data_IF_292083370353
#
_entry.id   IF_292083370353
#
_cell.length_a   1.000
_cell.length_b   1.000
_cell.length_c   1.000
_cell.angle_alpha   90.00
_cell.angle_beta   90.00
_cell.angle_gamma   90.00
#
_symmetry.space_group_name_H-M   'P 1'
#
loop_
_entity.id
_entity.type
_entity.pdbx_description
1 polymer ?
#
# COMPACT_ATOMS: atom_id res chain seq x y z
N UNK A 1 -6.38 50.35 -2.86
CA UNK A 1 -6.30 48.93 -4.42
C UNK A 1 -4.97 48.01 -4.22
N UNK A 2 -4.86 47.62 -3.32
CA UNK A 2 -3.23 46.87 -3.13
C UNK A 2 -3.55 45.29 -3.79
N UNK A 3 -3.82 44.85 -4.82
CA UNK A 3 -3.69 43.61 -4.95
C UNK A 3 -2.40 42.90 -4.40
N UNK A 4 -3.12 42.09 -3.85
CA UNK A 4 -2.31 40.26 -3.72
C UNK A 4 -1.35 40.05 -4.34
N UNK A 5 0.01 40.45 -3.52
CA UNK A 5 1.21 39.50 -4.40
C UNK A 5 1.32 38.14 -3.78
N UNK A 6 0.41 37.50 -4.88
CA UNK A 6 0.50 35.61 -4.76
C UNK A 6 1.82 35.38 -5.14
N UNK A 7 1.93 34.38 -3.96
CA UNK A 7 3.89 33.48 -4.28
C UNK A 7 3.58 32.72 -5.32
N UNK A 8 4.22 32.91 -6.39
CA UNK A 8 4.52 32.97 -7.68
C UNK A 8 5.61 31.41 -8.04
N UNK A 9 5.29 30.04 -8.14
CA UNK A 9 6.26 29.31 -7.67
C UNK A 9 7.67 29.55 -8.22
N UNK A 10 8.75 29.47 -7.59
CA UNK A 10 9.77 29.68 -8.42
C UNK A 10 10.46 29.09 -9.74
N UNK A 11 10.73 30.01 -10.59
CA UNK A 11 10.85 29.50 -11.91
C UNK A 11 12.36 28.10 -11.82
N UNK A 12 11.72 27.09 -12.36
CA UNK A 12 12.21 25.71 -12.49
C UNK A 12 13.74 25.38 -13.42
N UNK A 13 14.36 25.82 -12.50
CA UNK A 13 16.20 25.21 -13.29
C UNK A 13 16.26 24.16 -13.97
N UNK A 14 17.55 23.98 -15.23
CA UNK A 14 17.25 22.76 -15.94
C UNK A 14 18.20 21.76 -15.12
N UNK A 15 18.27 20.46 -15.25
CA UNK A 15 18.93 19.55 -14.36
C UNK A 15 20.18 19.26 -14.83
N UNK A 16 21.86 19.95 -14.42
CA UNK A 16 22.57 19.87 -15.14
C UNK A 16 23.69 18.94 -14.02
N UNK A 17 23.09 18.22 -13.09
CA UNK A 17 23.66 17.41 -12.48
C UNK A 17 24.61 16.31 -13.11
N UNK A 18 26.07 15.78 -12.81
CA UNK A 18 26.48 14.66 -13.37
C UNK A 18 26.15 13.86 -12.58
N UNK A 19 25.83 12.70 -13.02
CA UNK A 19 25.84 11.38 -12.21
C UNK A 19 27.16 11.43 -11.32
N UNK A 20 26.99 10.01 -10.19
CA UNK A 20 27.97 10.26 -9.24
C UNK A 20 28.27 9.13 -9.27
N UNK A 21 29.68 8.31 -9.44
CA UNK A 21 30.17 7.24 -9.14
C UNK A 21 30.15 6.49 -7.05
N UNK A 22 29.69 5.19 -6.97
CA UNK A 22 29.98 4.85 -5.44
C UNK A 22 30.99 5.51 -4.66
N UNK A 23 32.12 5.63 -5.25
CA UNK A 23 33.08 6.47 -4.21
C UNK A 23 32.66 8.06 -4.40
N UNK A 24 32.47 8.50 -5.19
CA UNK A 24 31.84 9.90 -4.77
C UNK A 24 30.60 10.22 -3.87
N UNK A 25 29.56 8.86 -4.15
CA UNK A 25 28.82 8.88 -2.98
C UNK A 25 29.15 8.85 -1.56
N UNK A 26 30.14 7.73 -1.64
CA UNK A 26 30.93 7.50 0.35
C UNK A 26 31.33 8.81 0.07
N UNK A 27 32.17 9.04 -0.37
CA UNK A 27 32.65 10.59 -0.57
C UNK A 27 31.88 12.10 0.44
N UNK A 28 31.24 12.36 -0.41
CA UNK A 28 30.00 12.95 -0.32
C UNK A 28 29.09 12.80 0.97
N UNK A 29 29.16 11.45 1.68
CA UNK A 29 28.15 11.31 2.85
C UNK A 29 29.37 11.73 4.03
N UNK A 30 30.78 11.00 3.98
CA UNK A 30 32.13 11.44 5.17
C UNK A 30 31.60 12.97 4.79
N UNK A 31 31.90 14.21 3.25
CA UNK A 31 32.10 15.27 3.72
C UNK A 31 30.78 16.01 4.82
N UNK A 32 29.95 15.00 4.63
CA UNK A 32 28.71 15.50 5.33
C UNK A 32 28.77 15.16 7.15
N UNK A 33 29.87 14.23 7.44
CA UNK A 33 29.80 13.66 8.77
C UNK A 33 29.86 12.49 9.40
N UNK A 34 29.08 11.77 8.10
CA UNK A 34 29.10 10.28 8.20
C UNK A 34 30.48 9.47 8.58
N UNK A 35 30.25 8.97 9.74
CA UNK A 35 31.34 7.85 9.91
C UNK A 35 31.25 6.28 9.37
N UNK A 36 32.13 6.32 8.36
CA UNK A 36 32.19 5.72 7.57
C UNK A 36 33.93 5.13 7.53
N UNK A 37 34.49 3.66 8.83
CA UNK A 37 35.25 3.01 8.57
C UNK A 37 35.66 1.94 7.83
N UNK A 38 34.53 1.43 7.10
CA UNK A 38 34.91 0.90 5.89
C UNK A 38 34.36 1.42 4.37
N UNK A 39 35.22 2.19 3.65
CA UNK A 39 34.26 2.46 2.45
C UNK A 39 34.12 1.32 1.39
N UNK A 40 34.91 0.55 1.80
CA UNK A 40 34.96 -0.56 0.69
C UNK A 40 33.26 -0.97 0.73
N UNK A 41 33.06 -1.37 2.00
CA UNK A 41 31.30 -1.73 2.29
C UNK A 41 30.30 -0.84 2.14
N UNK A 42 30.87 -0.04 2.44
CA UNK A 42 29.94 0.99 2.18
C UNK A 42 29.24 1.52 0.50
N UNK A 43 30.83 1.28 0.07
CA UNK A 43 30.54 1.48 -1.63
C UNK A 43 29.41 -0.09 -2.16
N UNK A 44 30.15 -1.03 -1.60
CA UNK A 44 29.24 -2.53 -1.94
C UNK A 44 28.06 -1.93 -1.38
N UNK A 45 27.23 -1.65 -0.62
CA UNK A 45 25.54 -1.78 0.15
C UNK A 45 25.36 -0.32 -1.22
N UNK A 46 26.12 0.60 -1.30
CA UNK A 46 25.45 1.71 -1.79
C UNK A 46 25.41 1.35 -3.43
N UNK A 47 26.34 0.29 -4.04
CA UNK A 47 26.22 -0.45 -5.40
C UNK A 47 24.21 -1.18 -5.18
N UNK A 48 24.08 -1.50 -4.18
CA UNK A 48 23.00 -2.96 -4.38
C UNK A 48 21.58 -2.17 -3.88
N UNK A 49 22.11 -0.55 -3.40
CA UNK A 49 21.09 0.52 -2.69
C UNK A 49 20.96 1.14 -3.31
N UNK A 50 20.17 2.07 -4.09
CA UNK A 50 20.25 2.97 -4.57
C UNK A 50 20.22 4.16 -3.71
N UNK A 51 21.04 5.39 -3.67
CA UNK A 51 21.40 6.07 -3.18
C UNK A 51 20.33 7.16 -2.53
N UNK A 52 19.13 7.64 -3.21
CA UNK A 52 17.88 8.08 -2.99
C UNK A 52 17.62 7.24 -1.64
N UNK A 53 17.12 6.43 -2.06
CA UNK A 53 16.25 5.18 -1.14
C UNK A 53 17.38 5.18 0.54
N UNK A 54 18.85 5.01 0.31
CA UNK A 54 19.43 4.95 1.42
C UNK A 54 19.68 6.69 2.24
N UNK A 55 19.81 7.79 1.08
CA UNK A 55 19.75 8.87 1.71
C UNK A 55 17.90 9.63 2.50
N UNK A 56 17.10 8.89 1.93
CA UNK A 56 15.50 8.87 2.58
C UNK A 56 15.51 8.38 4.39
N UNK A 57 16.89 7.42 4.65
CA UNK A 57 17.02 6.94 5.79
C UNK A 57 18.01 7.74 6.52
N UNK A 58 19.02 8.43 5.61
CA UNK A 58 19.72 9.39 6.68
C UNK A 58 19.21 10.68 7.75
N UNK A 59 17.68 10.85 6.72
CA UNK A 59 17.12 11.76 7.45
C UNK A 59 17.15 12.19 9.05
N UNK A 60 16.60 11.06 9.50
CA UNK A 60 16.57 11.24 11.00
C UNK A 60 17.76 11.46 11.50
N UNK A 61 18.88 11.05 10.95
CA UNK A 61 20.66 11.15 11.32
C UNK A 61 21.11 12.44 11.27
N UNK A 62 20.35 13.50 10.64
CA UNK A 62 20.40 15.05 10.07
C UNK A 62 20.37 15.68 11.24
N UNK A 63 21.21 16.45 11.19
CA UNK A 63 21.32 18.19 12.44
C UNK A 63 20.70 19.11 11.86
N UNK A 64 21.39 18.89 10.20
CA UNK A 64 20.40 19.95 9.54
C UNK A 64 20.03 19.44 8.18
N UNK A 65 19.07 19.79 7.80
CA UNK A 65 18.40 19.41 6.83
C UNK A 65 18.55 20.41 5.34
N UNK A 66 18.87 21.11 5.55
CA UNK A 66 19.47 22.52 4.74
C UNK A 66 20.66 22.37 3.88
N UNK A 67 21.96 21.72 4.76
CA UNK A 67 23.56 21.06 4.35
C UNK A 67 23.00 19.49 4.44
N UNK A 68 22.89 18.68 4.79
CA UNK A 68 22.66 17.37 5.13
C UNK A 68 23.55 17.00 5.98
N UNK A 69 23.69 18.15 7.08
CA UNK A 69 24.70 17.89 8.14
C UNK A 69 24.32 16.28 8.86
N UNK A 70 25.25 15.01 9.21
CA UNK A 70 25.01 14.55 10.30
C UNK A 70 24.69 14.95 11.77
N UNK A 71 24.37 14.55 12.21
CA UNK A 71 24.84 14.26 13.77
C UNK A 71 26.18 13.84 14.32
N UNK A 72 27.01 14.41 15.34
CA UNK A 72 28.08 13.63 15.33
C UNK A 72 28.10 12.31 16.26
N UNK A 73 28.87 11.80 15.64
CA UNK A 73 29.27 10.17 15.89
C UNK A 73 28.18 8.84 15.12
N UNK A 74 27.34 9.94 14.09
CA UNK A 74 26.10 9.10 13.22
C UNK A 74 26.98 7.74 12.29
N UNK A 75 27.37 6.99 12.47
CA UNK A 75 27.91 5.81 11.55
C UNK A 75 26.97 5.40 10.31
N UNK A 76 27.19 4.68 9.38
CA UNK A 76 27.03 4.49 7.89
C UNK A 76 26.30 3.19 8.59
N UNK A 77 26.21 2.53 9.43
CA UNK A 77 25.73 1.53 9.80
C UNK A 77 24.55 1.42 10.48
N UNK A 78 24.63 2.72 11.29
CA UNK A 78 23.22 3.21 12.19
C UNK A 78 21.78 3.33 10.95
N UNK A 79 22.34 4.36 10.05
CA UNK A 79 21.41 4.36 8.98
C UNK A 79 21.21 3.00 8.34
N UNK A 80 22.24 2.46 8.07
CA UNK A 80 21.83 0.50 7.07
C UNK A 80 20.74 0.54 8.01
N UNK A 81 21.12 0.11 9.62
CA UNK A 81 20.28 -1.07 10.22
C UNK A 81 18.97 -0.56 10.33
N UNK A 82 18.64 1.28 9.70
CA UNK A 82 17.24 1.61 10.16
C UNK A 82 16.55 1.27 8.76
N UNK A 83 17.50 0.89 8.13
CA UNK A 83 16.77 0.31 6.08
C UNK A 83 16.24 -1.05 6.74
N UNK A 84 17.54 -1.77 6.99
CA UNK A 84 17.05 -3.15 7.13
C UNK A 84 15.63 -2.98 8.33
N UNK A 85 15.68 -2.46 9.57
CA UNK A 85 14.34 -2.79 10.12
C UNK A 85 13.19 -2.49 9.52
N UNK A 86 13.25 -1.59 8.93
CA UNK A 86 12.02 -0.81 7.66
C UNK A 86 11.49 -2.24 6.77
N UNK A 87 12.53 -2.67 6.48
CA UNK A 87 12.25 -4.33 5.49
C UNK A 87 11.59 -5.05 6.18
N UNK A 88 12.30 -5.33 7.33
CA UNK A 88 11.56 -6.32 8.23
C UNK A 88 10.56 -5.77 8.48
N UNK A 89 10.05 -4.79 8.92
CA UNK A 89 8.65 -4.22 9.72
C UNK A 89 7.61 -4.33 8.23
N UNK A 90 7.78 -4.12 7.04
CA UNK A 90 7.63 -4.26 5.54
C UNK A 90 7.43 -5.67 5.53
N UNK A 91 7.66 -6.44 5.56
CA UNK A 91 7.36 -8.30 5.50
C UNK A 91 6.46 -8.76 6.58
N UNK A 92 6.60 -8.07 8.08
CA UNK A 92 5.72 -8.62 9.16
C UNK A 92 4.10 -7.62 9.00
N UNK A 93 4.18 -6.69 8.35
CA UNK A 93 3.05 -6.02 7.83
C UNK A 93 2.34 -6.50 6.51
N UNK A 94 3.20 -7.32 5.72
CA UNK A 94 2.44 -7.85 5.13
C UNK A 94 1.68 -9.42 5.31
N UNK A 95 2.44 -9.83 6.52
CA UNK A 95 1.96 -11.21 6.54
C UNK A 95 0.51 -10.56 6.99
N UNK A 96 0.79 -9.71 7.89
CA UNK A 96 -0.44 -9.43 8.75
C UNK A 96 -1.75 -8.85 7.86
N UNK A 97 -1.72 -8.01 6.69
CA UNK A 97 -2.08 -8.19 5.94
C UNK A 97 -3.21 -8.97 5.20
N UNK A 98 -2.44 -10.00 4.85
CA UNK A 98 -2.67 -11.45 3.99
C UNK A 98 -3.39 -11.95 4.31
N UNK A 99 -3.89 -12.01 6.10
CA UNK A 99 -4.25 -12.64 6.71
C UNK A 99 -6.18 -12.00 6.76
N UNK A 100 -5.76 -11.26 6.47
CA UNK A 100 -7.57 -10.04 6.25
C UNK A 100 -7.69 -9.90 5.19
N UNK A 101 -6.86 -9.93 4.49
CA UNK A 101 -7.21 -9.76 2.54
C UNK A 101 -8.25 -11.16 2.24
N UNK A 102 -6.96 -12.08 2.92
CA UNK A 102 -7.98 -14.19 2.32
C UNK A 102 -9.02 -13.76 3.01
N UNK A 103 -9.17 -13.12 4.58
CA UNK A 103 -10.79 -13.77 5.25
C UNK A 103 -11.43 -12.89 4.80
N UNK A 104 -11.27 -11.51 4.29
CA UNK A 104 -12.26 -10.69 3.39
C UNK A 104 -12.62 -10.96 2.54
N UNK A 105 -11.60 -11.73 1.25
CA UNK A 105 -11.94 -12.43 0.32
C UNK A 105 -13.21 -13.45 0.44
N UNK A 106 -13.23 -14.39 1.56
CA UNK A 106 -14.31 -14.92 2.03
C UNK A 106 -15.39 -14.85 2.32
N UNK A 107 -15.23 -13.84 2.90
CA UNK A 107 -16.45 -13.26 3.99
C UNK A 107 -17.46 -12.50 3.05
N UNK A 108 -17.09 -11.65 1.89
CA UNK A 108 -17.18 -11.25 0.57
C UNK A 108 -18.05 -11.91 -0.65
N UNK A 109 -17.11 -13.04 -0.75
CA UNK A 109 -18.00 -13.74 -1.43
C UNK A 109 -19.24 -14.85 -0.78
N UNK A 110 -19.18 -15.23 0.31
CA UNK A 110 -19.89 -15.77 1.31
C UNK A 110 -21.31 -15.13 1.50
N UNK A 111 -21.45 -13.52 1.62
CA UNK A 111 -22.50 -13.08 2.44
C UNK A 111 -23.42 -12.73 1.15
N UNK A 112 -22.07 -11.48 -0.11
CA UNK A 112 -23.06 -11.82 -1.60
C UNK A 112 -23.81 -12.85 -2.24
N UNK A 113 -23.21 -14.28 -2.39
CA UNK A 113 -23.62 -15.01 -2.65
C UNK A 113 -25.01 -15.79 -2.24
N UNK A 114 -25.05 -15.81 -0.86
CA UNK A 114 -26.08 -16.27 -0.15
C UNK A 114 -27.10 -15.55 0.51
N UNK A 115 -26.92 -14.15 0.36
CA UNK A 115 -27.97 -13.05 0.55
C UNK A 115 -28.74 -13.26 -1.20
N UNK A 116 -27.75 -12.84 -1.75
CA UNK A 116 -28.80 -12.45 -3.01
C UNK A 116 -28.82 -13.63 -3.36
N UNK A 117 -28.60 -15.16 -3.24
CA UNK A 117 -28.92 -16.77 -4.43
C UNK A 117 -28.87 -16.59 -5.36
N UNK A 118 -27.33 -15.82 -5.38
CA UNK A 118 -26.78 -15.95 -7.03
C UNK A 118 -25.58 -16.79 -6.84
N UNK A 119 -24.89 -16.93 -8.20
CA UNK A 119 -23.07 -17.31 -7.92
C UNK A 119 -22.13 -16.21 -8.59
N UNK A 120 -23.11 -15.07 -9.25
CA UNK A 120 -22.65 -14.01 -9.90
C UNK A 120 -23.07 -12.46 -9.46
N UNK A 121 -22.69 -12.50 -7.65
CA UNK A 121 -23.90 -11.13 -7.46
C UNK A 121 -22.84 -9.86 -7.66
N UNK A 122 -21.54 -10.21 -8.53
CA UNK A 122 -20.35 -9.24 -8.63
C UNK A 122 -21.06 -8.87 -10.34
N UNK A 123 -21.87 -9.61 -10.91
CA UNK A 123 -22.15 -9.03 -12.04
C UNK A 123 -23.80 -8.01 -12.03
N UNK A 124 -24.04 -7.84 -11.31
CA UNK A 124 -25.43 -6.90 -10.59
C UNK A 124 -24.80 -5.92 -10.27
N UNK A 125 -25.22 -5.34 -10.90
CA UNK A 125 -25.44 -3.32 -10.74
C UNK A 125 -25.82 -2.98 -9.58
N UNK A 126 -27.21 -3.61 -9.42
CA UNK A 126 -28.23 -2.80 -8.79
C UNK A 126 -27.40 -3.17 -6.78
N UNK A 127 -26.59 -3.82 -6.75
CA UNK A 127 -25.97 -4.32 -5.55
C UNK A 127 -24.98 -3.11 -5.15
N UNK A 128 -24.77 -2.24 -6.13
CA UNK A 128 -23.47 -1.66 -6.01
C UNK A 128 -23.95 0.04 -5.74
N UNK A 129 -23.66 0.77 -4.48
CA UNK A 129 -24.16 1.93 -4.82
C UNK A 129 -23.79 3.20 -5.84
N UNK A 130 -22.29 3.19 -6.55
CA UNK A 130 -21.78 4.32 -7.45
C UNK A 130 -21.27 3.51 -8.61
N UNK A 131 -22.60 3.73 -9.81
CA UNK A 131 -22.34 3.24 -10.91
C UNK A 131 -21.02 3.32 -11.64
N UNK A 132 -19.93 4.45 -11.62
CA UNK A 132 -18.52 4.53 -11.85
C UNK A 132 -17.37 3.95 -10.94
N UNK A 133 -17.44 3.75 -9.35
CA UNK A 133 -16.92 2.44 -9.04
C UNK A 133 -16.86 1.33 -9.74
N UNK A 134 -18.09 0.36 -9.42
CA UNK A 134 -18.91 -0.23 -9.97
C UNK A 134 -18.18 -0.71 -11.33
N UNK A 135 -18.52 0.42 -12.18
CA UNK A 135 -17.93 0.47 -13.97
C UNK A 135 -16.63 -0.13 -13.99
N UNK A 136 -15.58 0.98 -13.30
CA UNK A 136 -14.35 0.73 -12.82
C UNK A 136 -13.67 -0.43 -12.08
N UNK A 137 -14.20 -1.46 -11.29
CA UNK A 137 -14.09 -2.86 -10.40
C UNK A 137 -14.48 -3.65 -11.55
N UNK A 138 -15.70 -4.02 -12.38
CA UNK A 138 -15.90 -4.87 -13.15
C UNK A 138 -15.05 -4.43 -14.48
N UNK A 139 -14.58 -4.06 -15.05
CA UNK A 139 -13.91 -3.80 -15.99
C UNK A 139 -12.77 -4.02 -15.71
N UNK A 140 -11.85 -3.78 -14.07
CA UNK A 140 -10.61 -4.49 -14.13
C UNK A 140 -10.56 -5.61 -14.16
N UNK A 141 -11.90 -6.38 -13.29
CA UNK A 141 -11.83 -8.15 -13.18
C UNK A 141 -12.04 -8.70 -14.40
N UNK A 142 -12.49 -8.26 -15.51
CA UNK A 142 -12.94 -8.18 -16.77
C UNK A 142 -11.57 -8.41 -17.50
N UNK A 143 -11.02 -7.32 -17.45
CA UNK A 143 -8.98 -7.62 -17.80
C UNK A 143 -8.63 -8.66 -17.16
N UNK A 144 -8.31 -9.05 -15.64
CA UNK A 144 -7.61 -9.57 -14.76
C UNK A 144 -8.04 -11.54 -15.06
N UNK A 145 -9.44 -11.66 -15.20
CA UNK A 145 -9.87 -12.60 -15.72
C UNK A 145 -9.18 -13.69 -16.55
N UNK A 146 -9.23 -13.13 -17.95
CA UNK A 146 -8.57 -13.47 -19.28
C UNK A 146 -6.70 -14.33 -19.03
N UNK A 147 -6.46 -12.96 -17.91
CA UNK A 147 -4.99 -12.66 -17.74
C UNK A 147 -4.54 -14.11 -16.92
N UNK A 148 -5.62 -14.55 -15.97
CA UNK A 148 -4.99 -15.16 -15.14
C UNK A 148 -4.78 -16.72 -15.63
N UNK A 149 -3.36 -16.64 -15.19
CA UNK A 149 -2.71 -18.53 -15.37
C UNK A 149 -3.44 -19.36 -14.17
N UNK A 150 -4.33 -19.30 -13.11
CA UNK A 150 -4.89 -19.79 -12.08
C UNK A 150 -5.55 -21.26 -12.66
N UNK A 151 -5.40 -22.46 -12.29
CA UNK A 151 -5.73 -23.28 -12.94
C UNK A 151 -7.38 -23.59 -12.96
N UNK A 152 -7.86 -23.03 -11.19
CA UNK A 152 -9.08 -23.38 -11.30
C UNK A 152 -10.13 -22.11 -12.17
N UNK A 153 -8.96 -21.10 -12.53
CA UNK A 153 -10.08 -20.04 -13.81
C UNK A 153 -10.06 -20.76 -15.04
N UNK A 154 -8.88 -21.34 -15.57
CA UNK A 154 -9.17 -22.43 -16.65
C UNK A 154 -10.11 -23.53 -16.66
N UNK A 155 -10.05 -24.10 -15.78
CA UNK A 155 -11.03 -25.03 -15.75
C UNK A 155 -12.74 -24.29 -15.76
N UNK A 156 -13.08 -23.53 -14.48
CA UNK A 156 -14.22 -23.18 -14.84
C UNK A 156 -14.58 -22.04 -16.17
N UNK A 157 -13.64 -21.41 -17.29
CA UNK A 157 -13.66 -21.25 -18.64
C UNK A 157 -14.37 -22.26 -19.36
N UNK A 158 -13.46 -23.16 -19.23
CA UNK A 158 -13.37 -24.37 -20.02
C UNK A 158 -14.81 -25.17 -19.91
N UNK A 159 -15.35 -24.94 -18.84
CA UNK A 159 -16.10 -26.22 -18.35
C UNK A 159 -17.49 -25.11 -18.34
N UNK A 160 -18.04 -24.39 -18.30
CA UNK A 160 -19.17 -23.25 -17.88
C UNK A 160 -19.14 -22.72 -19.36
N UNK A 161 -20.52 -22.06 -19.20
CA UNK A 161 -20.95 -21.31 -20.06
C UNK A 161 -20.89 -19.57 -20.22
N UNK A 162 -21.10 -19.39 -18.92
CA UNK A 162 -21.26 -18.19 -18.06
C UNK A 162 -20.19 -17.39 -18.45
N UNK A 163 -19.51 -16.17 -18.84
CA UNK A 163 -18.82 -15.47 -19.34
C UNK A 163 -17.68 -15.05 -18.11
N UNK A 164 -17.92 -15.28 -17.22
CA UNK A 164 -17.11 -15.03 -15.88
C UNK A 164 -17.44 -15.80 -14.85
N UNK A 165 -16.06 -16.83 -13.99
CA UNK A 165 -16.67 -17.33 -12.97
C UNK A 165 -17.23 -17.05 -11.75
N UNK A 166 -17.95 -17.64 -10.85
CA UNK A 166 -18.40 -17.16 -9.55
C UNK A 166 -17.74 -16.47 -8.53
N UNK A 167 -18.28 -15.93 -7.93
CA UNK A 167 -18.02 -14.61 -7.09
C UNK A 167 -16.96 -15.40 -6.11
N UNK A 168 -16.82 -16.56 -5.63
CA UNK A 168 -16.05 -17.57 -4.60
C UNK A 168 -14.67 -17.63 -5.51
N UNK A 169 -14.87 -17.45 -6.87
CA UNK A 169 -13.25 -17.94 -7.71
C UNK A 169 -12.93 -16.55 -7.74
N UNK A 170 -13.51 -15.52 -8.16
CA UNK A 170 -12.72 -14.30 -8.92
C UNK A 170 -12.40 -13.23 -8.20
N UNK A 171 -12.78 -13.49 -6.91
CA UNK A 171 -12.40 -12.65 -5.50
C UNK A 171 -10.65 -13.56 -5.48
N UNK A 172 -10.51 -14.27 -5.44
CA UNK A 172 -8.67 -14.69 -5.49
C UNK A 172 -8.09 -14.12 -6.48
N UNK A 173 -8.43 -13.57 -7.83
CA UNK A 173 -7.86 -12.39 -7.99
C UNK A 173 -7.51 -11.22 -8.00
N UNK A 174 -8.60 -10.51 -6.98
CA UNK A 174 -8.59 -8.95 -6.53
C UNK A 174 -7.53 -8.92 -5.77
N UNK A 175 -7.01 -7.80 -5.84
CA UNK A 175 -6.33 -7.14 -4.88
C UNK A 175 -6.70 -6.71 -3.59
N UNK A 176 -5.98 -6.42 -2.37
CA UNK A 176 -6.74 -5.44 -1.22
C UNK A 176 -7.24 -4.33 -1.18
N UNK A 177 -6.30 -3.86 -2.67
CA UNK A 177 -7.04 -2.21 -3.46
C UNK A 177 -8.32 -2.64 -3.73
N UNK A 178 -8.35 -3.72 -4.69
CA UNK A 178 -9.80 -4.05 -5.10
C UNK A 178 -10.82 -4.60 -4.47
N UNK A 179 -10.52 -6.00 -3.43
CA UNK A 179 -11.66 -5.79 -2.27
C UNK A 179 -12.30 -4.39 -1.55
N UNK A 180 -11.50 -3.51 -1.19
CA UNK A 180 -11.49 -2.36 -0.80
C UNK A 180 -12.38 -1.60 -1.16
N UNK A 181 -12.60 -1.86 -2.64
CA UNK A 181 -13.54 -1.31 -3.53
C UNK A 181 -14.77 -1.64 -3.42
N UNK A 182 -14.51 -3.16 -4.00
CA UNK A 182 -15.89 -4.04 -3.99
C UNK A 182 -17.17 -3.45 -2.90
N UNK A 183 -16.06 -4.10 -1.10
CA UNK A 183 -16.78 -3.67 -0.06
C UNK A 183 -17.54 -2.62 0.35
N UNK A 184 -16.75 -1.31 -0.22
CA UNK A 184 -16.95 -0.11 0.06
C UNK A 184 -18.37 0.43 -0.85
N UNK A 185 -18.38 -0.50 -1.98
CA UNK A 185 -19.69 0.29 -2.86
C UNK A 185 -20.12 -0.72 -2.64
N UNK A 186 -20.58 -1.65 -1.72
CA UNK A 186 -21.62 -2.56 -1.74
C UNK A 186 -22.97 -1.93 -1.11
N UNK A 187 -24.07 -1.78 -1.70
CA UNK A 187 -24.99 -0.46 -1.65
C UNK A 187 -26.12 -1.02 -0.13
N UNK A 188 -26.00 -2.30 0.23
CA UNK A 188 -27.17 -2.96 1.34
C UNK A 188 -25.51 -2.89 2.63
N UNK A 189 -26.34 -1.61 3.49
CA UNK A 189 -25.89 -1.57 4.93
C UNK A 189 -25.80 -3.04 5.83
N UNK A 190 -26.86 -3.93 5.07
CA UNK A 190 -26.85 -5.39 5.98
C UNK A 190 -25.87 -5.82 5.68
N UNK A 191 -25.45 -5.92 4.15
CA UNK A 191 -24.16 -6.98 3.56
C UNK A 191 -23.01 -6.33 4.26
N UNK A 192 -22.77 -5.33 3.91
CA UNK A 192 -22.05 -4.69 4.85
C UNK A 192 -21.46 -5.45 6.17
N UNK A 193 -22.31 -4.66 6.79
CA UNK A 193 -22.48 -5.16 8.15
C UNK A 193 -22.31 -6.84 8.56
N UNK A 194 -23.17 -7.81 7.35
CA UNK A 194 -22.77 -9.18 7.92
C UNK A 194 -21.40 -9.84 7.51
N UNK A 195 -20.46 -9.27 6.89
CA UNK A 195 -19.45 -9.13 6.53
C UNK A 195 -18.30 -8.85 7.69
N UNK A 196 -18.99 -7.54 8.14
CA UNK A 196 -17.94 -6.77 9.08
C UNK A 196 -18.12 -7.55 10.74
N UNK A 197 -18.80 -8.53 10.71
CA UNK A 197 -19.23 -9.46 11.86
C UNK A 197 -18.31 -9.81 12.55
N UNK A 198 -17.05 -10.85 11.41
CA UNK A 198 -16.13 -12.03 11.76
C UNK A 198 -15.32 -11.05 12.79
N UNK A 199 -15.07 -9.75 12.25
CA UNK A 199 -13.74 -9.02 12.96
C UNK A 199 -14.18 -7.79 13.94
N UNK A 200 -15.66 -8.24 14.48
CA UNK A 200 -16.32 -7.40 15.56
C UNK A 200 -16.49 -5.52 15.12
N UNK A 201 -16.14 -5.29 13.83
CA UNK A 201 -16.19 -3.44 13.57
C UNK A 201 -17.80 -3.32 12.67
N UNK A 202 -18.10 -2.08 12.97
CA UNK A 202 -19.01 -1.78 12.05
C UNK A 202 -18.53 -1.37 10.89
N UNK A 203 -19.22 -1.50 9.67
CA UNK A 203 -19.17 -1.07 8.65
C UNK A 203 -18.30 0.07 8.00
N UNK A 204 -18.77 1.16 8.70
CA UNK A 204 -17.94 2.32 8.02
C UNK A 204 -16.56 2.21 9.14
N UNK A 205 -16.06 1.97 9.88
CA UNK A 205 -14.93 1.68 10.56
C UNK A 205 -14.48 0.50 9.29
N UNK A 206 -15.05 -0.73 9.42
CA UNK A 206 -14.03 -1.54 8.52
C UNK A 206 -13.54 -0.81 6.97
N UNK A 207 -14.98 -0.22 6.44
CA UNK A 207 -14.45 0.37 5.12
C UNK A 207 -13.08 1.55 5.37
N UNK A 208 -13.11 2.07 6.32
CA UNK A 208 -11.88 2.90 6.71
C UNK A 208 -10.59 2.67 6.87
N UNK A 209 -11.10 1.20 7.44
CA UNK A 209 -9.89 -0.06 7.45
C UNK A 209 -9.18 -0.13 6.65
N UNK A 210 -9.90 -0.63 5.43
CA UNK A 210 -9.62 -2.03 4.37
C UNK A 210 -9.08 -0.67 3.56
N UNK A 211 -9.50 0.75 3.10
CA UNK A 211 -8.72 1.79 2.52
C UNK A 211 -7.42 1.70 3.27
N UNK A 212 -6.90 2.02 4.01
CA UNK A 212 -5.62 2.22 4.64
C UNK A 212 -4.73 0.91 4.42
N UNK A 213 -5.17 -0.32 4.92
CA UNK A 213 -4.92 -1.23 5.26
C UNK A 213 -4.25 -1.32 3.46
N UNK A 214 -5.12 -1.22 2.28
CA UNK A 214 -4.71 -1.21 1.30
C UNK A 214 -3.44 -0.40 0.90
N UNK A 215 -3.59 0.79 1.36
CA UNK A 215 -2.42 1.88 1.47
C UNK A 215 -1.07 1.70 1.88
N UNK A 216 -1.24 1.33 2.88
CA UNK A 216 -0.63 0.47 3.83
C UNK A 216 -0.28 -0.43 2.92
N UNK A 217 -0.41 -1.64 2.88
CA UNK A 217 0.28 -2.57 2.12
C UNK A 217 1.05 -2.58 0.52
N UNK A 218 0.10 -1.73 -0.24
CA UNK A 218 0.95 -0.86 -1.62
C UNK A 218 2.14 -0.48 -0.99
N UNK A 219 2.25 0.63 -0.07
CA UNK A 219 3.60 1.14 0.11
C UNK A 219 4.32 0.08 0.47
N UNK A 220 4.24 -0.75 0.94
CA UNK A 220 5.22 -1.97 1.61
C UNK A 220 5.32 -3.08 0.06
N UNK A 221 4.45 -3.96 -0.40
CA UNK A 221 4.39 -4.35 -1.98
C UNK A 221 5.44 -3.35 -2.69
N UNK A 222 5.37 -2.20 -3.18
CA UNK A 222 6.26 -1.53 -3.53
C UNK A 222 7.90 -1.47 -3.15
N UNK A 223 8.28 -1.90 -1.61
CA UNK A 223 9.22 -1.45 -1.32
C UNK A 223 9.70 0.04 -0.78
N UNK A 224 8.27 0.73 -0.82
CA UNK A 224 8.29 2.15 -0.30
C UNK A 224 8.89 1.93 1.18
N UNK A 225 9.00 3.66 1.72
CA UNK A 225 9.65 3.09 3.19
C UNK A 225 7.90 3.56 4.01
N UNK A 226 8.36 2.98 5.04
CA UNK A 226 7.22 2.48 6.13
C UNK A 226 7.19 2.84 7.49
N UNK A 227 8.56 2.75 7.99
CA UNK A 227 8.69 3.67 9.09
C UNK A 227 8.82 5.02 9.14
N UNK A 228 8.19 5.71 9.75
CA UNK A 228 8.57 7.12 10.24
C UNK A 228 7.77 7.75 9.02
N UNK A 229 6.35 7.23 8.28
CA UNK A 229 6.32 7.50 7.28
C UNK A 229 4.41 7.93 8.11
N UNK A 230 4.04 9.51 7.19
CA UNK A 230 2.47 10.14 7.42
C UNK A 230 1.72 9.84 6.44
N UNK A 231 0.42 8.53 7.07
CA UNK A 231 -0.36 8.40 5.94
C UNK A 231 -1.19 9.69 5.79
N UNK A 232 -1.82 10.45 4.55
CA UNK A 232 -2.71 11.42 4.40
C UNK A 232 -3.94 10.53 4.35
N UNK A 233 -4.59 9.56 4.84
CA UNK A 233 -5.58 8.78 5.45
C UNK A 233 -5.50 7.84 6.05
N UNK A 234 -6.00 7.88 7.26
CA UNK A 234 -5.85 7.21 8.47
C UNK A 234 -7.06 6.42 8.81
N UNK A 235 -6.60 5.53 9.46
CA UNK A 235 -8.19 4.42 10.17
C UNK A 235 -9.03 5.13 10.64
N UNK A 236 -10.56 5.42 10.82
CA UNK A 236 -11.07 5.62 11.45
C UNK A 236 -11.17 4.45 13.27
N UNK A 237 -10.53 5.18 14.33
CA UNK A 237 -11.20 4.09 15.28
C UNK A 237 -12.39 4.03 16.20
N UNK A 238 -12.91 2.90 16.67
CA UNK A 238 -13.79 2.79 16.78
C UNK A 238 -14.12 3.49 18.23
N UNK A 239 -14.97 4.20 18.11
CA UNK A 239 -15.69 5.11 19.70
C UNK A 239 -16.18 4.50 20.79
N UNK A 240 -16.51 2.90 20.19
CA UNK A 240 -17.36 2.31 21.87
C UNK A 240 -16.80 1.09 21.44
N UNK A 241 -15.74 0.41 22.33
CA UNK A 241 -14.99 -1.46 23.32
C UNK A 241 -14.84 -0.76 24.03
N UNK A 242 -14.54 -2.45 24.81
CA UNK A 242 -14.01 -2.65 25.81
C UNK A 242 -12.56 -2.29 26.46
N UNK A 243 -12.23 -1.38 26.96
CA UNK A 243 -10.90 -0.61 27.07
C UNK A 243 -10.37 -1.83 27.77
N UNK A 244 -9.73 -2.46 26.61
CA UNK A 244 -8.44 -3.63 27.38
C UNK A 244 -7.62 -2.67 27.90
N UNK A 245 -6.97 -2.22 29.20
CA UNK A 245 -6.33 -1.79 29.79
C UNK A 245 -4.88 -3.07 29.81
#
# INVERSE_FOLDING_TARGET
MSESNRNRPARKAPYNKPPTTFSEQVNKLISRGLVIPDQSNAEFYLSQLNYYRFAAYCLPFEQDHANHRFRDNTAFDDVLNLYIFDRELRLLVLDAIERIEVSLRTQLAYHLSHNHNTAHPQLNPELFYNPIIYGASINKLEGDIPRSREDFIKHLKNKYEELQPPIWAVVELMTMGQLSKWFSNIKSRADRQAICRVYGLDEKIMTSFCEHLSLVRNHAAHHARLWNRDFTKTSMLPKRGKKHC
#
